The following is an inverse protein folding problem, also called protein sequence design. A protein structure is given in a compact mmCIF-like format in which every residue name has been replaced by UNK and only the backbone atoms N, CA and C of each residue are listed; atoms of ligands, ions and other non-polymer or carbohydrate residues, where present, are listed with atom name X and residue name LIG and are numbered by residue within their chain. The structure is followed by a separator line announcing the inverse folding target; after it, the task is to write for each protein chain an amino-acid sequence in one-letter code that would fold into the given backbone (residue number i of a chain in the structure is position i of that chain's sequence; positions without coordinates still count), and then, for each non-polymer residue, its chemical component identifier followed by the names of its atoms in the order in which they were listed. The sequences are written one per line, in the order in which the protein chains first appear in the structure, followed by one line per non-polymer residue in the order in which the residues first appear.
data_IF_935211408717
#
_entry.id   IF_935211408717
#
_cell.length_a   1.000
_cell.length_b   1.000
_cell.length_c   1.000
_cell.angle_alpha   90.00
_cell.angle_beta   90.00
_cell.angle_gamma   90.00
#
_symmetry.space_group_name_H-M   'P 1'
#
loop_
_entity.id
_entity.type
_entity.pdbx_description
1 polymer ?
#
# COMPACT_ATOMS: atom_id res chain seq x y z
N UNK A 1 10.18 -4.13 4.94
CA UNK A 1 10.06 -2.74 6.28
C UNK A 1 10.83 -2.14 6.21
N UNK A 2 10.01 -0.98 6.68
CA UNK A 2 10.71 -0.08 6.44
C UNK A 2 11.21 0.53 7.91
N UNK A 3 12.56 0.15 8.30
CA UNK A 3 13.56 0.66 9.01
C UNK A 3 12.99 1.98 9.60
N UNK A 4 12.96 2.14 10.88
CA UNK A 4 13.22 3.66 11.62
C UNK A 4 14.70 4.26 10.96
N UNK A 5 15.96 3.53 10.47
CA UNK A 5 17.03 4.38 10.18
C UNK A 5 16.83 4.91 8.39
N UNK A 6 16.24 4.81 7.94
CA UNK A 6 15.97 5.12 6.57
C UNK A 6 15.27 6.38 6.71
N UNK A 7 14.09 6.10 7.69
CA UNK A 7 13.43 7.39 7.96
C UNK A 7 14.33 8.53 8.59
N UNK A 8 15.74 8.54 8.74
CA UNK A 8 16.43 9.55 9.47
C UNK A 8 16.93 10.35 9.05
N UNK A 9 17.26 10.17 7.65
CA UNK A 9 18.11 10.85 7.22
C UNK A 9 16.99 11.75 5.74
N UNK A 10 16.42 12.01 5.07
CA UNK A 10 15.30 12.29 4.72
C UNK A 10 14.54 13.69 4.93
N UNK A 11 14.75 14.40 3.98
CA UNK A 11 13.37 15.77 3.90
C UNK A 11 11.90 15.18 4.42
N UNK A 12 11.09 15.31 5.00
CA UNK A 12 9.75 15.14 4.75
C UNK A 12 9.22 14.89 3.66
N UNK A 13 9.64 16.19 2.39
CA UNK A 13 9.44 15.48 1.20
C UNK A 13 9.39 14.02 0.59
N UNK A 14 10.71 13.96 1.01
CA UNK A 14 11.52 12.49 0.39
C UNK A 14 10.60 11.61 0.79
N UNK A 15 10.94 11.45 2.41
CA UNK A 15 9.96 10.53 3.20
C UNK A 15 8.47 10.41 2.45
N UNK A 16 7.32 11.53 2.05
CA UNK A 16 6.19 11.39 2.06
C UNK A 16 6.72 11.04 0.54
N UNK A 17 7.32 11.47 -0.77
CA UNK A 17 7.38 10.86 -2.01
C UNK A 17 7.72 9.37 -1.79
N UNK A 18 8.65 8.86 -1.21
CA UNK A 18 8.69 7.11 -0.77
C UNK A 18 7.44 6.24 -0.67
N UNK A 19 6.50 7.44 0.44
CA UNK A 19 5.73 6.48 1.15
C UNK A 19 4.59 6.12 0.31
N UNK A 20 4.16 7.45 -0.53
CA UNK A 20 3.40 7.23 -2.24
C UNK A 20 4.09 6.04 -3.08
N UNK A 21 4.81 6.07 -3.13
CA UNK A 21 5.53 5.11 -4.38
C UNK A 21 5.26 3.44 -3.45
N UNK A 22 5.83 3.55 -2.46
CA UNK A 22 5.37 2.37 -1.73
C UNK A 22 3.66 1.99 -1.61
N UNK A 23 2.98 2.88 -1.39
CA UNK A 23 1.86 2.53 -1.70
C UNK A 23 1.18 2.36 -2.93
N UNK A 24 1.72 2.95 -4.21
CA UNK A 24 1.05 2.80 -5.07
C UNK A 24 1.37 1.08 -5.61
N UNK A 25 2.72 0.66 -5.39
CA UNK A 25 3.55 -0.76 -5.30
C UNK A 25 2.53 -1.85 -4.63
N UNK A 26 1.75 -1.29 -3.47
CA UNK A 26 0.68 -2.54 -2.75
C UNK A 26 -0.44 -2.35 -3.59
N UNK A 27 -1.28 -1.36 -3.70
CA UNK A 27 -1.93 -1.00 -5.10
C UNK A 27 -2.01 -2.11 -6.14
N UNK A 28 -1.00 -2.20 -6.90
CA UNK A 28 -0.68 -2.57 -7.50
C UNK A 28 -0.62 -4.66 -7.72
N UNK A 29 -0.15 -5.07 -6.18
CA UNK A 29 -0.44 -6.24 -5.59
C UNK A 29 -1.60 -6.44 -5.79
N UNK A 30 -2.59 -5.50 -4.87
CA UNK A 30 -4.20 -5.78 -4.48
C UNK A 30 -4.90 -5.93 -5.92
N UNK A 31 -4.30 -4.70 -6.86
CA UNK A 31 -5.72 -5.28 -8.33
C UNK A 31 -4.57 -6.86 -8.97
N UNK A 32 -3.63 -7.07 -8.84
CA UNK A 32 -3.42 -8.36 -9.49
C UNK A 32 -3.89 -9.77 -8.76
N UNK A 33 -3.86 -9.41 -7.23
CA UNK A 33 -4.67 -10.48 -6.24
C UNK A 33 -6.26 -10.64 -6.94
N UNK A 34 -6.72 -9.42 -7.07
CA UNK A 34 -8.30 -8.72 -7.35
C UNK A 34 -8.20 -10.09 -8.72
N UNK A 35 -7.64 -9.87 -9.88
CA UNK A 35 -7.68 -10.22 -11.24
C UNK A 35 -7.33 -11.90 -10.74
N UNK A 36 -6.26 -12.63 -10.31
CA UNK A 36 -6.33 -14.03 -9.56
C UNK A 36 -7.47 -14.95 -8.92
N UNK A 37 -8.25 -13.87 -8.33
CA UNK A 37 -9.42 -14.45 -7.64
C UNK A 37 -10.52 -14.15 -8.28
N UNK A 38 -10.77 -13.72 -9.13
CA UNK A 38 -11.75 -13.76 -9.92
C UNK A 38 -12.06 -14.83 -10.58
N UNK A 39 -10.93 -16.33 -11.01
CA UNK A 39 -10.65 -17.27 -11.41
C UNK A 39 -10.54 -18.35 -10.30
N UNK A 40 -10.15 -18.23 -9.31
CA UNK A 40 -9.41 -18.86 -8.25
C UNK A 40 -10.67 -19.73 -8.03
N UNK A 41 -9.98 -21.13 -7.56
CA UNK A 41 -10.84 -21.90 -6.90
C UNK A 41 -10.89 -21.74 -5.30
N UNK A 42 -12.06 -21.91 -4.40
CA UNK A 42 -12.30 -22.22 -3.25
C UNK A 42 -10.77 -22.35 -2.41
N UNK A 43 -10.15 -23.77 -3.00
CA UNK A 43 -8.72 -24.50 -2.33
C UNK A 43 -7.75 -23.05 -2.29
N UNK A 44 -7.76 -22.29 -3.79
CA UNK A 44 -7.06 -21.36 -3.72
C UNK A 44 -6.73 -20.10 -3.34
N UNK A 45 -8.12 -19.51 -2.73
CA UNK A 45 -8.72 -18.91 -1.82
C UNK A 45 -8.18 -18.84 -0.02
N UNK A 46 -8.45 -19.93 0.01
CA UNK A 46 -7.97 -20.26 1.21
C UNK A 46 -6.29 -20.31 1.41
N UNK A 47 -5.84 -20.90 0.63
CA UNK A 47 -4.30 -20.77 0.33
C UNK A 47 -3.35 -19.52 0.27
N UNK A 48 -4.56 -18.33 -0.05
CA UNK A 48 -3.96 -17.26 -0.45
C UNK A 48 -4.29 -15.86 0.37
N UNK A 49 -5.34 -16.28 1.00
CA UNK A 49 -5.94 -15.63 1.85
C UNK A 49 -5.17 -14.58 2.74
N UNK A 50 -4.27 -15.31 3.80
CA UNK A 50 -3.69 -14.66 4.40
C UNK A 50 -2.42 -13.81 3.56
N UNK A 51 -2.13 -13.97 2.58
CA UNK A 51 -1.28 -13.39 1.81
C UNK A 51 -2.10 -12.04 1.35
N UNK A 52 -2.93 -11.78 0.63
CA UNK A 52 -4.38 -10.63 0.63
C UNK A 52 -4.21 -9.51 2.10
N UNK A 53 -4.23 -10.36 2.71
CA UNK A 53 -4.85 -9.87 4.40
C UNK A 53 -3.21 -8.83 4.22
N UNK A 54 -2.28 -9.92 3.97
CA UNK A 54 -0.94 -8.97 4.56
C UNK A 54 -0.63 -7.43 3.78
N UNK A 55 -1.24 -8.01 2.53
CA UNK A 55 -0.71 -6.76 1.44
C UNK A 55 -1.46 -5.51 1.99
N UNK A 56 -3.13 -5.67 2.25
CA UNK A 56 -4.16 -4.79 2.67
C UNK A 56 -3.24 -3.83 4.27
N UNK A 57 -3.27 -4.53 5.45
CA UNK A 57 -2.70 -4.33 6.27
C UNK A 57 -1.23 -3.58 5.88
N UNK A 58 -0.04 -3.83 5.00
CA UNK A 58 0.87 -3.05 4.86
C UNK A 58 0.48 -1.68 4.12
N UNK A 59 -0.93 -1.88 3.05
CA UNK A 59 -0.95 -0.81 2.46
C UNK A 59 -1.94 0.30 3.05
N UNK A 60 -2.93 -0.32 4.29
CA UNK A 60 -3.22 0.63 5.49
C UNK A 60 -2.06 1.22 6.33
N UNK A 61 -1.24 0.28 6.83
CA UNK A 61 -0.44 0.80 7.71
C UNK A 61 0.67 2.27 6.47
N UNK A 62 0.79 2.00 5.28
CA UNK A 62 1.68 3.26 4.48
C UNK A 62 1.11 4.14 4.27
N UNK A 63 -0.61 4.11 4.47
CA UNK A 63 -1.64 5.16 4.04
C UNK A 63 -1.60 5.87 5.43
N UNK A 64 -1.49 4.83 7.11
CA UNK A 64 -1.78 5.87 7.91
C UNK A 64 -0.49 6.78 7.74
N UNK A 65 0.79 6.28 7.60
CA UNK A 65 2.00 7.00 8.10
C UNK A 65 1.91 8.10 7.04
N UNK A 66 1.27 8.15 5.76
CA UNK A 66 1.12 9.47 4.68
C UNK A 66 0.35 10.42 5.09
N UNK A 67 -0.81 9.83 5.81
CA UNK A 67 -2.14 11.05 6.36
C UNK A 67 -0.89 11.96 7.55
N UNK A 68 -0.13 10.57 8.31
CA UNK A 68 0.65 10.93 9.51
C UNK A 68 1.39 12.23 9.36
N UNK A 69 2.38 12.22 7.80
CA UNK A 69 3.45 13.01 7.42
C UNK A 69 3.00 13.96 6.95
N UNK A 70 1.84 14.00 5.80
CA UNK A 70 1.13 15.57 5.23
C UNK A 70 -0.10 15.78 6.18
N UNK A 71 -0.66 15.77 7.10
CA UNK A 71 -1.71 16.23 7.89
C UNK A 71 -3.23 16.16 7.13
N UNK A 72 -3.08 15.30 6.40
CA UNK A 72 -4.24 15.33 4.94
C UNK A 72 -4.83 13.59 4.80
N UNK A 73 -5.99 13.56 4.89
CA UNK A 73 -6.81 11.84 4.72
C UNK A 73 -6.04 12.04 3.29
N UNK A 74 -6.38 10.30 3.05
CA UNK A 74 -6.36 9.89 1.80
C UNK A 74 -7.23 9.61 1.45
N UNK A 75 -7.42 10.62 0.13
CA UNK A 75 -8.36 10.86 -1.05
C UNK A 75 -9.53 9.33 -1.58
N UNK A 76 -10.36 8.87 -1.56
CA UNK A 76 -11.11 7.94 -1.92
C UNK A 76 -10.72 6.73 -3.32
N UNK A 77 -10.59 8.12 -4.54
CA UNK A 77 -9.58 8.01 -5.65
C UNK A 77 -8.43 7.21 -5.65
N UNK A 78 -7.50 7.78 -4.46
CA UNK A 78 -6.34 7.69 -4.06
C UNK A 78 -5.79 6.22 -3.97
N UNK A 79 -7.27 6.14 -3.14
CA UNK A 79 -7.06 4.86 -1.66
C UNK A 79 -7.08 3.51 -2.98
N UNK A 80 -7.84 3.53 -4.09
CA UNK A 80 -8.41 2.13 -5.15
C UNK A 80 -7.09 2.69 -6.12
N UNK A 81 -6.88 3.61 -6.42
CA UNK A 81 -6.27 4.15 -7.80
C UNK A 81 -4.58 4.28 -7.60
N UNK A 82 -4.31 4.94 -6.05
CA UNK A 82 -3.13 5.34 -5.81
C UNK A 82 -2.67 6.69 -6.45
N UNK A 83 -1.08 6.86 -5.88
CA UNK A 83 -0.91 8.87 -6.46
C UNK A 83 -0.75 8.65 -7.26
N UNK A 84 -1.03 9.72 -8.37
CA UNK A 84 -0.48 10.23 -9.46
C UNK A 84 0.76 11.08 -9.54
N UNK A 85 1.29 10.30 -10.22
CA UNK A 85 2.95 11.23 -9.88
C UNK A 85 4.07 11.20 -9.11
N UNK A 86 3.73 9.81 -8.50
CA UNK A 86 3.98 9.81 -7.29
C UNK A 86 5.32 9.05 -7.22
#
# INVERSE_FOLDING_TARGET
MLTPDTLRKGSKTELIRYAKKEYNKRIERVKKAEEYFKNATIEEIEKNEGTLLLILRELSAIGNEIERLTGEKIDSDVAVNGFKGA
#
